data_IF_881131208005
#
_entry.id   IF_881131208005
#
_cell.length_a   1.000
_cell.length_b   1.000
_cell.length_c   1.000
_cell.angle_alpha   90.00
_cell.angle_beta   90.00
_cell.angle_gamma   90.00
#
_symmetry.space_group_name_H-M   'P 1'
#
loop_
_entity.id
_entity.type
_entity.pdbx_description
1 polymer ?
#
# COMPACT_ATOMS: atom_id res chain seq x y z
N UNK A 1 -50.78 10.32 -126.42
CA UNK A 1 -50.28 10.94 -127.48
C UNK A 1 -50.76 10.68 -128.77
N UNK A 2 -51.33 10.94 -129.69
CA UNK A 2 -51.74 10.84 -130.90
C UNK A 2 -52.28 9.42 -131.48
N UNK A 3 -53.53 9.20 -131.22
CA UNK A 3 -54.07 7.57 -131.73
C UNK A 3 -53.94 7.86 -133.17
N UNK A 4 -53.62 6.36 -133.66
CA UNK A 4 -53.02 6.11 -135.11
C UNK A 4 -54.85 5.51 -135.52
N UNK A 5 -55.68 7.03 -135.70
CA UNK A 5 -57.07 6.41 -135.95
C UNK A 5 -56.90 5.61 -137.52
N UNK A 6 -56.92 4.57 -138.17
CA UNK A 6 -57.55 4.19 -139.16
C UNK A 6 -58.60 4.52 -139.62
N UNK A 7 -58.21 5.46 -140.86
CA UNK A 7 -59.47 6.54 -141.64
C UNK A 7 -59.73 5.65 -142.44
N UNK A 8 -60.81 5.36 -142.27
CA UNK A 8 -61.35 4.11 -143.19
C UNK A 8 -62.05 4.85 -144.68
N UNK A 9 -62.26 6.08 -144.26
CA UNK A 9 -62.77 6.95 -145.65
C UNK A 9 -61.68 7.64 -146.14
N UNK A 10 -60.47 8.19 -145.48
CA UNK A 10 -59.34 8.12 -146.08
C UNK A 10 -58.63 7.31 -146.89
N UNK A 11 -58.74 5.78 -146.45
CA UNK A 11 -58.37 4.52 -147.31
C UNK A 11 -59.19 4.32 -148.34
N UNK A 12 -60.96 4.26 -148.27
CA UNK A 12 -61.38 3.75 -149.19
C UNK A 12 -61.26 5.17 -150.39
N UNK A 13 -61.13 6.52 -150.17
CA UNK A 13 -61.02 7.43 -151.23
C UNK A 13 -59.34 7.19 -152.24
N UNK A 14 -58.28 6.75 -151.79
CA UNK A 14 -56.86 6.18 -152.32
C UNK A 14 -57.30 4.81 -152.67
N UNK A 15 -58.28 4.35 -152.40
CA UNK A 15 -58.02 3.12 -152.77
C UNK A 15 -59.31 3.01 -154.70
N UNK A 16 -60.08 4.14 -154.52
CA UNK A 16 -61.44 4.46 -155.87
C UNK A 16 -60.01 5.49 -156.43
N UNK A 17 -59.30 6.75 -155.66
CA UNK A 17 -58.48 6.63 -156.66
C UNK A 17 -57.28 6.32 -157.33
N UNK A 18 -56.80 5.01 -156.72
CA UNK A 18 -56.15 3.44 -157.72
C UNK A 18 -57.01 2.86 -158.47
N UNK A 19 -58.40 3.15 -159.01
CA UNK A 19 -59.25 2.52 -160.29
C UNK A 19 -60.15 1.36 -159.27
N UNK A 20 -60.19 0.95 -158.06
CA UNK A 20 -61.49 0.19 -157.66
C UNK A 20 -62.77 1.10 -157.74
N UNK A 21 -63.11 0.26 -157.92
CA UNK A 21 -65.07 0.95 -157.96
C UNK A 21 -65.36 0.89 -156.16
N UNK A 22 -65.95 2.08 -155.90
CA UNK A 22 -66.37 2.55 -154.54
C UNK A 22 -67.30 1.17 -153.59
N UNK A 23 -67.58 0.30 -153.88
CA UNK A 23 -68.30 -0.78 -153.84
C UNK A 23 -66.99 -1.89 -152.96
N UNK A 24 -65.42 -1.96 -153.89
CA UNK A 24 -64.99 -2.76 -153.34
C UNK A 24 -64.00 -1.91 -152.46
N UNK A 25 -63.67 -0.54 -152.79
CA UNK A 25 -62.74 0.40 -151.83
C UNK A 25 -63.31 0.09 -150.54
N UNK A 26 -64.34 0.26 -150.37
CA UNK A 26 -65.58 0.01 -148.79
C UNK A 26 -65.00 -1.16 -148.47
N UNK A 27 -64.91 -2.45 -149.01
CA UNK A 27 -65.61 -3.86 -148.71
C UNK A 27 -63.90 -3.96 -148.40
N UNK A 28 -62.89 -3.35 -148.90
CA UNK A 28 -61.17 -3.75 -148.76
C UNK A 28 -61.23 -2.94 -147.42
N UNK A 29 -61.58 -1.72 -147.18
CA UNK A 29 -61.11 -0.66 -146.17
C UNK A 29 -62.09 -1.44 -144.59
N UNK A 30 -62.82 -1.67 -144.65
CA UNK A 30 -63.91 -3.01 -143.91
C UNK A 30 -63.06 -3.91 -143.33
N UNK A 31 -62.67 -4.68 -143.97
CA UNK A 31 -62.18 -6.15 -144.33
C UNK A 31 -60.21 -5.88 -143.39
N UNK A 32 -59.81 -4.92 -144.24
CA UNK A 32 -58.82 -4.01 -143.58
C UNK A 32 -58.73 -3.86 -142.26
N UNK A 33 -59.77 -2.90 -141.48
CA UNK A 33 -60.40 -2.64 -140.40
C UNK A 33 -60.79 -3.39 -139.59
N UNK A 34 -61.28 -4.71 -140.21
CA UNK A 34 -61.63 -6.08 -139.12
C UNK A 34 -60.35 -6.78 -139.21
N UNK A 35 -59.57 -6.42 -140.47
CA UNK A 35 -58.79 -7.61 -140.23
C UNK A 35 -57.42 -6.99 -139.05
N UNK A 36 -57.36 -5.13 -138.79
CA UNK A 36 -56.44 -4.92 -137.99
C UNK A 36 -57.38 -4.92 -136.65
N UNK A 37 -58.67 -5.31 -136.42
CA UNK A 37 -59.28 -5.10 -134.75
C UNK A 37 -58.84 -6.82 -134.46
N UNK A 38 -59.41 -7.84 -135.44
CA UNK A 38 -58.61 -9.68 -135.42
C UNK A 38 -57.54 -9.55 -135.22
N UNK A 39 -56.72 -8.81 -135.50
CA UNK A 39 -54.80 -9.17 -135.76
C UNK A 39 -54.39 -8.90 -134.21
N UNK A 40 -55.36 -8.86 -133.47
CA UNK A 40 -54.98 -8.93 -132.07
C UNK A 40 -54.24 -7.47 -131.89
N UNK A 41 -54.04 -6.60 -132.41
CA UNK A 41 -53.05 -5.34 -132.55
C UNK A 41 -53.51 -4.64 -130.90
N UNK A 42 -54.84 -4.76 -130.82
CA UNK A 42 -55.65 -4.17 -129.56
C UNK A 42 -54.77 -5.09 -128.47
N UNK A 43 -54.29 -6.54 -128.51
CA UNK A 43 -54.03 -7.53 -127.51
C UNK A 43 -52.32 -7.06 -127.14
N UNK A 44 -52.05 -7.08 -128.41
CA UNK A 44 -50.28 -6.54 -128.50
C UNK A 44 -50.32 -5.07 -127.84
N UNK A 45 -51.07 -4.11 -127.93
CA UNK A 45 -50.89 -2.96 -127.27
C UNK A 45 -51.54 -3.26 -125.68
N UNK A 46 -52.37 -4.18 -125.06
CA UNK A 46 -52.34 -4.83 -123.74
C UNK A 46 -51.43 -5.33 -123.18
N UNK A 47 -50.45 -6.15 -124.19
CA UNK A 47 -49.58 -6.97 -123.70
C UNK A 47 -48.20 -5.80 -123.47
N UNK A 48 -48.23 -4.97 -124.38
CA UNK A 48 -47.43 -4.10 -124.61
C UNK A 48 -46.96 -2.78 -123.35
N UNK A 49 -48.26 -2.56 -122.77
CA UNK A 49 -48.51 -1.60 -121.91
C UNK A 49 -48.37 -2.64 -120.50
N UNK A 50 -48.90 -3.52 -120.27
CA UNK A 50 -49.13 -4.82 -119.25
C UNK A 50 -47.22 -5.08 -119.31
N UNK A 51 -46.43 -5.42 -120.18
CA UNK A 51 -44.73 -5.20 -120.19
C UNK A 51 -44.27 -3.93 -119.87
N UNK A 52 -44.37 -2.68 -120.11
CA UNK A 52 -44.15 -1.80 -119.58
C UNK A 52 -44.53 -0.97 -117.81
N UNK A 53 -45.65 -1.78 -117.56
CA UNK A 53 -45.66 -1.67 -116.33
C UNK A 53 -44.73 -2.42 -115.20
N UNK A 54 -45.05 -4.00 -116.15
CA UNK A 54 -43.60 -4.83 -115.04
C UNK A 54 -42.78 -4.35 -115.52
N UNK A 55 -42.09 -3.63 -116.55
CA UNK A 55 -40.91 -3.22 -116.68
C UNK A 55 -40.14 -2.07 -115.91
N UNK A 56 -41.52 -1.23 -115.72
CA UNK A 56 -41.54 -0.20 -114.44
C UNK A 56 -41.46 -1.15 -112.70
N UNK A 57 -42.70 -1.82 -112.54
CA UNK A 57 -42.37 -2.52 -111.25
C UNK A 57 -40.84 -3.29 -110.93
N UNK A 58 -40.28 -4.02 -111.81
CA UNK A 58 -38.93 -4.51 -111.66
C UNK A 58 -37.94 -4.06 -111.41
N UNK A 59 -37.76 -2.53 -112.57
CA UNK A 59 -37.18 -1.23 -112.06
C UNK A 59 -36.83 -0.83 -110.70
N UNK A 60 -38.32 -0.33 -109.91
CA UNK A 60 -38.48 0.17 -109.00
C UNK A 60 -37.80 -1.03 -107.84
N UNK A 61 -38.42 -2.38 -108.33
CA UNK A 61 -37.81 -3.95 -107.56
C UNK A 61 -36.46 -4.22 -107.35
N UNK A 62 -36.00 -3.58 -108.48
CA UNK A 62 -34.11 -3.27 -108.49
C UNK A 62 -33.59 -2.17 -108.13
N UNK A 63 -34.43 -1.03 -108.27
CA UNK A 63 -33.56 0.05 -107.23
C UNK A 63 -33.69 -0.18 -105.50
N UNK A 64 -34.95 -0.59 -105.10
CA UNK A 64 -35.08 -1.44 -103.84
C UNK A 64 -34.21 -1.85 -103.00
N UNK A 65 -33.75 -3.04 -104.07
CA UNK A 65 -32.84 -4.29 -103.65
C UNK A 65 -31.29 -3.27 -104.06
N UNK A 66 -31.42 -2.60 -105.01
CA UNK A 66 -30.23 -1.69 -104.68
C UNK A 66 -29.44 -1.01 -103.50
N UNK A 67 -30.68 -0.49 -102.98
CA UNK A 67 -30.86 0.68 -102.02
C UNK A 67 -30.52 -0.59 -100.69
N UNK A 68 -31.19 -1.49 -100.63
CA UNK A 68 -31.40 -2.31 -99.18
C UNK A 68 -29.50 -2.90 -99.29
N UNK A 69 -28.89 -3.68 -100.53
CA UNK A 69 -27.77 -3.86 -100.61
C UNK A 69 -26.66 -2.89 -99.85
N UNK A 70 -26.31 -1.20 -100.27
CA UNK A 70 -25.97 -0.69 -100.12
C UNK A 70 -26.08 -0.30 -98.74
N UNK A 71 -27.34 -0.40 -97.96
CA UNK A 71 -27.49 -0.08 -96.64
C UNK A 71 -26.76 -1.35 -95.81
N UNK A 72 -27.13 -2.61 -96.41
CA UNK A 72 -26.33 -3.75 -95.86
C UNK A 72 -24.86 -3.74 -95.88
N UNK A 73 -24.07 -3.00 -96.56
CA UNK A 73 -22.94 -2.88 -96.93
C UNK A 73 -22.14 -2.00 -95.94
N UNK A 74 -22.97 -0.84 -95.76
CA UNK A 74 -22.56 -0.11 -94.82
C UNK A 74 -23.10 -0.73 -93.11
N UNK A 75 -23.84 -1.17 -93.10
CA UNK A 75 -24.06 -1.80 -91.92
C UNK A 75 -22.82 -2.89 -91.33
N UNK A 76 -22.41 -3.53 -92.49
CA UNK A 76 -21.60 -4.52 -92.42
C UNK A 76 -19.90 -3.82 -92.21
N UNK A 77 -19.95 -2.50 -92.92
CA UNK A 77 -18.76 -1.62 -92.63
C UNK A 77 -18.47 -0.85 -90.82
N UNK A 78 -19.98 -0.94 -90.70
CA UNK A 78 -20.21 -0.33 -89.37
C UNK A 78 -19.60 -1.89 -88.24
N UNK A 79 -19.98 -2.68 -88.31
CA UNK A 79 -19.87 -3.94 -87.80
C UNK A 79 -18.40 -4.11 -87.62
N UNK A 80 -17.44 -3.99 -88.47
CA UNK A 80 -16.09 -4.43 -89.10
C UNK A 80 -15.18 -3.30 -88.38
N UNK A 81 -15.89 -2.33 -88.25
CA UNK A 81 -15.27 -0.76 -87.68
C UNK A 81 -14.92 -1.10 -86.19
N UNK A 82 -16.29 -1.75 -85.45
CA UNK A 82 -16.74 -1.86 -83.96
C UNK A 82 -15.30 -2.87 -83.51
N UNK A 83 -15.64 -4.35 -84.25
CA UNK A 83 -14.36 -5.67 -84.22
C UNK A 83 -13.29 -5.09 -83.06
N UNK A 84 -12.60 -4.46 -83.86
CA UNK A 84 -11.18 -4.30 -83.57
C UNK A 84 -11.67 -2.92 -82.05
N UNK A 85 -12.54 -2.18 -82.18
CA UNK A 85 -13.04 -1.57 -80.93
C UNK A 85 -13.01 -2.46 -80.06
N UNK A 86 -13.79 -3.04 -79.86
CA UNK A 86 -14.37 -3.94 -78.89
C UNK A 86 -12.96 -4.90 -78.70
N UNK A 87 -12.40 -5.50 -79.27
CA UNK A 87 -10.90 -6.13 -79.37
C UNK A 87 -10.07 -5.33 -77.81
N UNK A 88 -9.91 -4.15 -78.43
CA UNK A 88 -8.96 -3.11 -77.70
C UNK A 88 -9.44 -2.82 -76.35
N UNK A 89 -11.17 -2.59 -76.28
CA UNK A 89 -11.69 -2.77 -75.07
C UNK A 89 -11.02 -3.79 -74.23
N UNK A 90 -11.36 -5.35 -74.54
CA UNK A 90 -11.26 -6.33 -73.94
C UNK A 90 -9.94 -6.22 -73.40
N UNK A 91 -9.02 -5.98 -74.21
CA UNK A 91 -7.44 -5.91 -74.19
C UNK A 91 -7.16 -5.46 -72.80
N UNK A 92 -7.98 -3.43 -72.79
CA UNK A 92 -7.96 -2.84 -71.56
C UNK A 92 -8.45 -3.39 -70.69
N UNK A 93 -9.70 -4.01 -70.37
CA UNK A 93 -10.21 -4.33 -69.21
C UNK A 93 -9.27 -5.67 -68.88
N UNK A 94 -8.82 -6.23 -69.51
CA UNK A 94 -7.60 -7.40 -68.77
C UNK A 94 -6.15 -6.65 -68.44
N UNK A 95 -5.99 -5.91 -68.64
CA UNK A 95 -4.58 -5.03 -68.09
C UNK A 95 -5.34 -4.16 -66.64
N UNK A 96 -6.61 -3.81 -66.68
CA UNK A 96 -7.08 -3.01 -65.41
C UNK A 96 -7.54 -4.65 -64.44
N UNK A 97 -8.34 -5.49 -64.61
CA UNK A 97 -8.17 -7.01 -64.36
C UNK A 97 -7.05 -7.45 -63.30
N UNK A 98 -5.53 -7.40 -64.08
CA UNK A 98 -4.43 -7.71 -63.69
C UNK A 98 -4.02 -6.30 -62.59
N UNK A 99 -4.44 -5.35 -62.93
CA UNK A 99 -3.83 -3.84 -61.54
C UNK A 99 -4.63 -4.26 -60.60
N UNK A 100 -5.79 -4.85 -61.09
CA UNK A 100 -6.75 -5.07 -59.62
C UNK A 100 -5.88 -6.20 -58.90
N UNK A 101 -5.84 -7.56 -59.70
CA UNK A 101 -5.32 -8.50 -58.83
C UNK A 101 -3.77 -8.27 -58.04
N UNK A 102 -3.14 -7.32 -58.62
CA UNK A 102 -1.74 -6.89 -57.88
C UNK A 102 -1.86 -6.15 -56.64
N UNK A 103 -3.08 -5.08 -57.01
CA UNK A 103 -3.23 -4.24 -55.73
C UNK A 103 -3.71 -5.28 -55.11
N UNK A 104 -4.87 -5.76 -54.88
CA UNK A 104 -5.60 -7.12 -54.20
C UNK A 104 -3.82 -7.76 -53.31
N UNK A 105 -3.09 -7.95 -53.65
CA UNK A 105 -1.91 -8.77 -53.40
C UNK A 105 -1.39 -8.19 -52.58
N UNK A 106 -0.88 -6.64 -52.72
CA UNK A 106 0.34 -5.95 -51.80
C UNK A 106 -0.91 -5.60 -50.58
N UNK A 107 -2.23 -4.98 -50.88
CA UNK A 107 -3.30 -4.88 -49.53
C UNK A 107 -3.71 -6.45 -48.60
N UNK A 108 -3.00 -7.55 -49.34
CA UNK A 108 -3.50 -8.60 -48.40
C UNK A 108 -2.01 -8.87 -47.63
N UNK A 109 -0.74 -8.40 -47.86
CA UNK A 109 0.65 -8.58 -47.53
C UNK A 109 0.62 -7.07 -46.60
N UNK A 110 0.01 -5.90 -47.24
CA UNK A 110 0.11 -4.98 -45.86
C UNK A 110 -1.00 -5.70 -44.90
N UNK A 111 -2.32 -5.94 -45.08
CA UNK A 111 -3.14 -6.85 -43.77
C UNK A 111 -2.22 -7.27 -42.74
N UNK A 112 -1.48 -8.52 -43.66
CA UNK A 112 -0.61 -9.71 -42.75
C UNK A 112 0.35 -8.88 -41.83
N UNK A 113 0.96 -7.74 -42.66
CA UNK A 113 2.34 -7.21 -41.82
C UNK A 113 1.30 -6.42 -40.65
N UNK A 114 0.29 -5.76 -40.81
CA UNK A 114 -0.36 -4.87 -39.73
C UNK A 114 -1.31 -6.07 -38.47
N UNK A 115 -1.45 -7.16 -38.76
CA UNK A 115 -1.71 -7.97 -38.17
C UNK A 115 -0.42 -8.44 -37.56
N UNK A 116 0.77 -8.60 -37.65
CA UNK A 116 1.60 -9.08 -37.55
C UNK A 116 2.06 -8.28 -36.07
N UNK A 117 2.27 -6.79 -36.24
CA UNK A 117 2.63 -5.63 -35.45
C UNK A 117 1.30 -5.69 -34.31
N UNK A 118 0.54 -5.79 -34.20
CA UNK A 118 -0.66 -5.70 -33.75
C UNK A 118 -0.47 -7.10 -32.97
N UNK A 119 -0.08 -8.51 -33.19
CA UNK A 119 0.59 -9.51 -32.26
C UNK A 119 1.32 -9.17 -31.38
N UNK A 120 2.37 -8.66 -32.32
CA UNK A 120 3.31 -8.23 -30.97
C UNK A 120 3.14 -7.08 -30.14
N UNK A 121 2.33 -6.47 -30.52
CA UNK A 121 1.97 -5.11 -29.76
C UNK A 121 0.94 -5.80 -28.25
N UNK A 122 0.02 -6.62 -28.85
CA UNK A 122 -0.53 -7.07 -27.84
C UNK A 122 0.32 -7.78 -26.09
N UNK A 123 1.26 -8.33 -27.35
CA UNK A 123 2.34 -9.76 -26.71
C UNK A 123 2.96 -8.03 -25.11
N UNK A 124 3.67 -6.81 -26.25
CA UNK A 124 4.05 -6.02 -24.94
C UNK A 124 3.43 -5.10 -24.30
N UNK A 125 2.40 -5.07 -24.75
CA UNK A 125 1.19 -4.51 -23.27
C UNK A 125 0.84 -5.64 -22.06
N UNK A 126 0.65 -6.60 -22.82
CA UNK A 126 0.97 -7.88 -21.52
C UNK A 126 1.90 -7.92 -20.76
N UNK A 127 3.08 -7.60 -21.15
CA UNK A 127 4.47 -7.44 -20.35
C UNK A 127 4.42 -6.38 -19.80
N UNK A 128 4.13 -5.07 -20.10
CA UNK A 128 4.27 -3.82 -19.23
C UNK A 128 2.98 -3.96 -18.18
N UNK A 129 1.79 -4.68 -18.02
CA UNK A 129 1.02 -5.16 -17.18
C UNK A 129 1.77 -5.99 -16.02
N UNK A 130 2.06 -7.04 -16.59
CA UNK A 130 2.80 -7.64 -15.80
C UNK A 130 4.48 -6.65 -14.58
N UNK A 131 4.89 -5.72 -15.48
CA UNK A 131 5.58 -5.04 -14.99
C UNK A 131 4.80 -3.90 -13.99
N UNK A 132 4.07 -3.84 -14.28
CA UNK A 132 3.41 -2.39 -12.94
C UNK A 132 2.93 -3.48 -11.94
N UNK A 133 2.45 -4.69 -12.38
CA UNK A 133 1.81 -5.61 -11.02
C UNK A 133 2.77 -5.74 -10.33
N UNK A 134 3.97 -6.23 -10.96
CA UNK A 134 5.85 -6.39 -9.96
C UNK A 134 5.69 -5.10 -9.25
N UNK A 135 6.00 -4.22 -9.96
CA UNK A 135 6.26 -2.46 -9.50
C UNK A 135 5.19 -2.45 -8.00
N UNK A 136 3.87 -2.67 -8.63
CA UNK A 136 3.14 -2.21 -7.55
C UNK A 136 3.00 -3.22 -6.28
N UNK A 137 2.84 -4.35 -6.30
CA UNK A 137 4.01 -5.31 -5.10
C UNK A 137 5.10 -4.97 -4.38
N UNK A 138 5.71 -4.61 -5.03
CA UNK A 138 7.39 -4.35 -4.53
C UNK A 138 6.93 -3.04 -3.99
N UNK A 139 6.24 -2.30 -3.87
CA UNK A 139 5.69 -0.87 -3.60
C UNK A 139 5.10 -1.37 -2.57
N UNK A 140 4.14 -2.35 -2.21
CA UNK A 140 3.54 -2.38 -1.57
C UNK A 140 4.48 -3.09 -0.01
N UNK A 141 5.34 -3.82 -0.80
CA UNK A 141 6.34 -4.54 0.50
C UNK A 141 7.44 -3.64 0.90
N UNK A 142 7.92 -2.43 0.09
CA UNK A 142 8.60 -1.37 0.81
C UNK A 142 7.65 -0.70 1.71
N UNK A 143 6.50 -0.54 1.72
CA UNK A 143 5.50 -0.35 2.64
C UNK A 143 5.26 -0.55 4.05
N UNK A 144 5.53 -1.81 3.36
CA UNK A 144 5.24 -2.58 5.20
C UNK A 144 6.52 -2.80 5.68
N UNK A 145 7.76 -2.47 4.90
CA UNK A 145 8.80 -3.08 5.51
C UNK A 145 8.85 -1.50 6.27
N UNK A 146 8.81 -0.33 5.62
CA UNK A 146 8.68 0.88 6.43
C UNK A 146 8.06 1.05 7.94
N UNK A 147 6.72 0.53 7.71
CA UNK A 147 6.04 0.67 8.61
C UNK A 147 6.43 -0.20 9.95
N UNK A 148 7.32 -1.42 9.23
CA UNK A 148 7.58 -2.42 10.50
C UNK A 148 9.24 -1.32 11.10
N UNK A 149 10.03 -0.54 10.78
CA UNK A 149 11.28 0.17 10.55
C UNK A 149 10.72 1.58 11.76
N UNK A 150 9.49 1.60 11.09
CA UNK A 150 8.69 3.25 12.17
C UNK A 150 8.26 2.45 13.62
N UNK A 151 8.01 1.42 13.95
CA UNK A 151 6.97 0.60 14.92
C UNK A 151 8.59 0.27 15.71
N UNK A 152 9.37 -0.20 15.31
CA UNK A 152 10.76 -0.81 16.05
C UNK A 152 11.88 0.10 16.54
N UNK A 153 11.68 1.21 15.78
CA UNK A 153 12.08 3.03 16.03
C UNK A 153 11.49 3.68 17.15
N UNK A 154 10.17 3.29 17.43
CA UNK A 154 9.38 3.79 18.27
C UNK A 154 9.56 3.21 19.75
N UNK A 155 9.84 1.69 19.54
CA UNK A 155 9.86 0.93 20.80
C UNK A 155 11.13 1.35 21.01
N UNK A 156 12.53 1.15 20.21
CA UNK A 156 13.76 2.07 20.79
C UNK A 156 13.85 3.20 21.22
N UNK A 157 13.11 4.21 20.93
CA UNK A 157 12.83 5.33 21.44
C UNK A 157 11.85 5.58 22.93
N UNK A 158 11.33 4.65 23.67
CA UNK A 158 10.90 4.18 24.82
C UNK A 158 11.81 3.68 25.62
N UNK A 159 12.27 2.81 25.20
CA UNK A 159 13.73 2.08 25.72
C UNK A 159 14.50 2.63 26.09
N UNK A 160 14.85 3.93 25.24
CA UNK A 160 16.20 5.03 25.58
C UNK A 160 15.60 5.71 26.66
N UNK A 161 14.09 6.18 26.72
CA UNK A 161 13.37 7.01 27.58
C UNK A 161 13.81 6.28 29.13
N UNK A 162 13.58 4.84 28.77
CA UNK A 162 13.66 4.18 29.79
C UNK A 162 14.73 3.82 31.05
N UNK A 163 15.25 3.64 29.73
CA UNK A 163 16.99 3.44 29.90
C UNK A 163 17.85 5.07 31.01
N UNK A 164 16.93 6.19 30.58
CA UNK A 164 17.37 7.46 31.17
C UNK A 164 16.69 7.67 32.11
N UNK A 165 15.78 7.46 32.65
CA UNK A 165 14.82 6.93 33.87
C UNK A 165 15.76 6.40 34.99
N UNK A 166 16.35 4.75 34.59
CA UNK A 166 16.80 4.09 34.99
C UNK A 166 18.36 4.49 35.81
N UNK A 167 18.57 5.63 34.95
CA UNK A 167 20.00 5.48 35.41
C UNK A 167 20.10 7.18 36.10
N UNK A 168 18.98 8.04 36.28
CA UNK A 168 18.56 8.63 37.46
C UNK A 168 18.14 8.24 38.32
N UNK A 169 17.28 6.89 38.64
CA UNK A 169 16.74 6.28 39.83
C UNK A 169 18.17 5.60 40.11
N UNK A 170 19.23 5.33 39.66
CA UNK A 170 20.12 4.89 40.44
C UNK A 170 21.37 5.82 40.61
N UNK A 171 21.70 6.77 40.10
CA UNK A 171 22.15 7.94 40.70
C UNK A 171 21.70 8.40 42.20
N UNK A 172 20.62 8.44 41.87
CA UNK A 172 19.82 8.80 43.47
C UNK A 172 20.03 7.81 44.51
N UNK A 173 20.00 6.63 44.16
CA UNK A 173 20.52 5.23 44.91
C UNK A 173 21.64 5.34 45.51
N UNK A 174 22.62 5.76 44.79
CA UNK A 174 23.87 5.91 44.99
C UNK A 174 24.49 6.97 45.70
N UNK A 175 23.98 8.28 45.34
CA UNK A 175 23.62 9.72 46.68
C UNK A 175 23.13 8.89 48.01
N UNK A 176 21.81 8.16 48.11
CA UNK A 176 21.54 7.61 49.36
C UNK A 176 22.66 6.86 50.25
N UNK A 177 22.95 5.92 49.49
CA UNK A 177 23.98 4.85 49.78
C UNK A 177 25.46 5.47 50.56
N UNK A 178 25.42 6.78 49.97
CA UNK A 178 26.88 7.64 50.38
C UNK A 178 26.76 8.41 51.64
N UNK A 179 25.18 9.05 51.64
CA UNK A 179 24.91 9.46 52.93
C UNK A 179 24.94 8.15 53.99
N UNK A 180 23.96 7.67 53.96
CA UNK A 180 23.95 6.63 55.50
C UNK A 180 25.35 5.86 55.20
N UNK A 181 26.59 5.73 54.26
CA UNK A 181 27.72 5.36 55.07
C UNK A 181 28.06 6.38 55.43
N UNK A 182 28.30 8.10 55.57
CA UNK A 182 28.75 8.76 56.30
C UNK A 182 28.24 8.72 57.16
N UNK A 183 26.79 8.31 57.65
CA UNK A 183 26.38 8.39 59.05
C UNK A 183 26.86 7.47 59.78
N UNK A 184 26.86 6.29 59.24
CA UNK A 184 27.18 5.09 59.75
C UNK A 184 28.71 5.19 60.09
N UNK A 185 29.58 5.74 59.46
CA UNK A 185 30.95 5.89 60.01
C UNK A 185 31.04 6.94 61.26
N UNK A 186 29.88 8.26 60.96
CA UNK A 186 30.40 8.73 62.26
C UNK A 186 29.33 8.21 63.18
N UNK A 187 28.65 7.06 63.21
CA UNK A 187 27.98 6.58 64.35
C UNK A 187 28.97 5.61 65.01
N UNK A 188 29.69 4.65 64.03
CA UNK A 188 30.81 3.89 64.62
C UNK A 188 32.41 4.49 65.37
N UNK A 189 32.42 5.98 65.06
CA UNK A 189 33.65 6.84 65.41
C UNK A 189 32.81 7.19 66.73
N UNK A 190 31.28 7.56 67.04
CA UNK A 190 30.95 8.01 68.10
C UNK A 190 31.34 6.52 69.69
N UNK A 191 30.44 5.31 69.00
CA UNK A 191 30.75 4.18 69.50
C UNK A 191 31.63 4.04 70.25
N UNK A 192 33.23 4.33 69.28
CA UNK A 192 34.30 4.25 70.05
C UNK A 192 34.78 5.26 70.81
N UNK A 193 34.64 6.28 70.66
CA UNK A 193 34.77 7.07 72.01
C UNK A 193 34.23 6.92 73.01
N UNK A 194 32.92 6.63 73.19
CA UNK A 194 31.68 6.29 73.96
C UNK A 194 32.45 4.88 74.76
N UNK A 195 33.28 4.01 74.47
CA UNK A 195 34.06 2.29 74.94
C UNK A 195 35.12 2.99 75.28
N UNK A 196 35.94 4.22 74.45
CA UNK A 196 37.09 4.58 75.01
C UNK A 196 36.94 5.18 76.53
N UNK A 197 35.71 6.06 76.63
CA UNK A 197 35.05 6.49 78.05
C UNK A 197 34.78 5.63 78.90
N UNK A 198 33.90 4.45 78.80
CA UNK A 198 33.68 3.76 79.64
C UNK A 198 34.65 2.90 79.73
N UNK A 199 35.88 2.74 79.23
CA UNK A 199 37.36 1.99 79.40
C UNK A 199 37.95 3.07 80.46
N UNK A 200 38.31 4.15 80.52
CA UNK A 200 38.16 5.11 81.37
C UNK A 200 37.61 5.56 82.74
N UNK A 201 36.06 5.04 82.63
CA UNK A 201 35.08 5.30 83.90
C UNK A 201 35.56 4.10 84.95
N UNK A 202 35.50 2.96 84.04
CA UNK A 202 36.03 1.46 84.57
C UNK A 202 37.39 1.67 85.54
N UNK A 203 38.20 2.06 84.62
CA UNK A 203 40.02 2.21 85.53
C UNK A 203 39.63 3.30 87.12
N UNK A 204 38.78 4.16 86.26
CA UNK A 204 38.69 5.48 87.68
C UNK A 204 37.98 4.80 88.94
N UNK A 205 36.83 3.77 88.63
CA UNK A 205 36.75 3.00 89.88
C UNK A 205 37.23 2.30 90.37
N UNK A 206 37.73 1.63 89.64
CA UNK A 206 38.71 -0.10 89.92
C UNK A 206 39.91 0.89 90.73
N UNK A 207 40.59 2.15 90.42
CA UNK A 207 41.30 2.56 91.34
C UNK A 207 40.22 3.67 92.71
N UNK A 208 39.22 4.02 93.02
CA UNK A 208 38.41 4.67 93.96
C UNK A 208 38.59 3.41 94.85
N UNK A 209 37.81 1.94 94.50
CA UNK A 209 37.70 0.84 94.83
C UNK A 209 38.73 0.34 95.54
N UNK A 210 40.39 0.54 95.09
CA UNK A 210 41.36 -0.10 95.50
C UNK A 210 42.05 1.14 96.61
N UNK A 211 41.69 1.97 96.73
CA UNK A 211 41.84 3.19 97.67
C UNK A 211 41.43 3.05 98.77
N UNK A 212 39.71 2.78 98.63
CA UNK A 212 38.94 2.86 99.89
C UNK A 212 38.84 1.38 100.81
N UNK A 213 39.74 0.23 99.42
CA UNK A 213 39.75 -1.04 100.41
C UNK A 213 41.67 -0.75 101.20
N UNK A 214 42.35 -0.42 100.43
CA UNK A 214 43.40 0.14 101.48
C UNK A 214 43.11 1.10 102.84
N UNK A 215 42.33 2.08 102.83
CA UNK A 215 42.22 3.04 103.86
C UNK A 215 40.61 2.24 104.81
N UNK A 216 40.19 0.99 104.54
CA UNK A 216 39.52 -0.08 105.87
C UNK A 216 40.26 -0.62 106.08
N UNK A 217 41.38 -1.25 105.53
CA UNK A 217 42.64 -2.16 105.52
C UNK A 217 43.46 -1.49 107.22
N UNK A 218 43.75 -0.01 107.28
CA UNK A 218 44.21 0.38 107.95
C UNK A 218 43.67 0.84 109.21
N UNK A 219 42.27 0.99 108.98
CA UNK A 219 40.91 1.34 109.90
C UNK A 219 40.95 0.13 110.44
N UNK A 220 40.95 -1.04 109.73
CA UNK A 220 40.39 -2.22 111.05
C UNK A 220 42.14 -2.62 111.44
N UNK A 221 43.35 -2.50 110.94
CA UNK A 221 44.37 -2.24 112.17
C UNK A 221 44.14 -1.66 113.11
N UNK A 222 44.12 -0.06 113.06
CA UNK A 222 43.87 0.58 114.26
C UNK A 222 42.73 -0.10 115.08
N UNK A 223 41.43 -0.29 114.70
CA UNK A 223 40.74 -1.05 115.42
C UNK A 223 41.03 -2.09 116.13
N UNK A 224 41.88 -3.35 115.54
CA UNK A 224 42.58 -3.85 116.30
C UNK A 224 43.29 -3.25 117.21
N UNK A 225 44.44 -2.49 117.07
CA UNK A 225 44.97 -1.80 118.30
C UNK A 225 44.12 -1.50 119.21
N UNK A 226 43.69 -0.70 119.08
CA UNK A 226 42.16 -0.12 120.06
C UNK A 226 41.68 -0.80 121.01
N UNK A 227 41.46 -2.33 120.31
CA UNK A 227 40.50 -2.96 121.02
C UNK A 227 41.56 -3.85 122.10
N UNK A 228 42.98 -4.40 121.87
CA UNK A 228 44.07 -4.94 122.28
C UNK A 228 44.35 -3.52 123.45
N UNK A 229 43.69 -2.42 123.68
CA UNK A 229 44.60 -1.48 124.78
C UNK A 229 43.47 -1.33 125.40
N UNK A 230 41.90 -1.39 124.72
CA UNK A 230 40.77 -1.91 125.81
C UNK A 230 41.10 -2.85 126.61
N UNK A 231 41.27 -3.83 125.92
CA UNK A 231 41.36 -5.54 126.83
C UNK A 231 42.80 -5.41 127.58
N UNK A 232 43.54 -4.15 127.72
CA UNK A 232 44.91 -4.54 128.23
C UNK A 232 44.41 -3.36 129.81
N UNK A 233 43.58 -2.28 129.71
CA UNK A 233 43.29 -1.22 130.53
C UNK A 233 41.88 -2.11 131.33
N UNK A 234 41.19 -3.01 130.51
CA UNK A 234 40.06 -3.71 131.75
C UNK A 234 40.70 -4.42 132.84
N UNK A 235 41.09 -4.74 133.42
CA UNK A 235 42.10 -5.76 134.04
C UNK A 235 42.54 -4.37 135.31
N UNK A 236 43.25 -3.19 135.11
CA UNK A 236 43.38 -2.27 136.00
C UNK A 236 42.06 -1.28 135.98
N UNK A 237 40.95 -1.10 135.25
CA UNK A 237 39.75 -0.34 135.84
C UNK A 237 39.03 -1.88 136.66
N UNK A 238 39.60 -2.82 136.52
CA UNK A 238 38.39 -3.96 137.41
C UNK A 238 39.39 -3.73 138.83
N UNK A 239 40.71 -3.32 138.56
CA UNK A 239 41.48 -2.97 139.93
C UNK A 239 41.08 -2.02 140.65
N UNK A 240 40.70 -1.24 140.27
CA UNK A 240 40.43 0.62 140.31
C UNK A 240 39.17 0.30 141.18
N UNK A 241 38.17 -0.54 140.38
CA UNK A 241 36.85 -0.88 140.81
C UNK A 241 36.53 -1.64 141.97
N UNK A 242 37.48 -2.22 142.28
CA UNK A 242 38.03 -3.65 143.39
C UNK A 242 38.30 -2.23 144.68
N UNK A 243 39.60 -1.64 144.29
CA UNK A 243 39.99 -0.79 145.08
C UNK A 243 38.69 0.24 145.74
N UNK A 244 38.40 0.88 145.03
CA UNK A 244 37.39 1.82 145.15
C UNK A 244 36.08 0.91 146.08
N UNK A 245 35.84 0.13 145.69
CA UNK A 245 34.58 -0.78 146.54
C UNK A 245 35.30 -0.92 147.81
N UNK A 246 36.51 -1.24 148.22
CA UNK A 246 37.73 -1.53 149.39
C UNK A 246 37.11 -0.13 149.95
N UNK A 247 37.71 0.94 149.29
CA UNK A 247 37.78 2.14 150.24
C UNK A 247 36.60 2.38 150.39
N UNK A 248 35.36 2.04 150.10
CA UNK A 248 33.80 2.52 150.25
C UNK A 248 33.31 1.53 151.35
N UNK A 249 34.30 0.45 151.29
CA UNK A 249 33.48 -0.37 152.69
C UNK A 249 34.84 0.12 153.55
N UNK A 250 35.53 0.63 153.74
CA UNK A 250 36.60 1.35 155.32
C UNK A 250 36.10 2.82 155.41
N UNK A 251 35.45 3.07 154.35
CA UNK A 251 34.95 4.69 154.80
C UNK A 251 33.47 4.19 155.44
N UNK A 252 32.94 3.62 155.02
CA UNK A 252 31.04 2.96 155.81
C UNK A 252 31.31 2.42 157.01
N UNK A 253 32.77 1.55 157.19
CA UNK A 253 33.08 0.82 158.58
C UNK A 253 33.56 1.71 159.73
N UNK A 254 34.28 2.97 159.40
CA UNK A 254 34.93 4.11 159.78
C UNK A 254 33.64 4.97 160.40
N UNK A 255 32.69 5.38 159.39
CA UNK A 255 31.63 5.90 159.45
C UNK A 255 30.64 5.49 160.49
N UNK A 256 30.72 4.21 160.89
CA UNK A 256 29.77 3.38 161.34
C UNK A 256 30.65 3.59 163.13
N UNK A 257 31.96 2.77 163.15
CA UNK A 257 32.87 2.64 164.07
C UNK A 257 32.57 4.78 164.98
N UNK A 258 32.74 6.09 164.24
CA UNK A 258 32.69 7.30 164.78
C UNK A 258 31.60 7.25 165.13
N UNK A 259 30.37 6.87 164.68
CA UNK A 259 29.13 6.99 164.79
C UNK A 259 28.54 5.85 166.50
N UNK A 260 29.26 4.85 166.33
CA UNK A 260 29.71 3.86 167.10
C UNK A 260 30.39 4.75 168.58
N UNK A 261 31.37 5.32 168.45
CA UNK A 261 32.42 5.71 169.48
C UNK A 261 31.26 6.87 170.02
N UNK A 262 30.88 7.90 168.75
CA UNK A 262 29.80 9.36 169.57
C UNK A 262 29.07 8.92 170.23
N UNK A 263 28.18 7.25 169.43
CA UNK A 263 26.91 7.43 170.65
C UNK A 263 27.68 6.74 172.11
N UNK A 264 28.78 6.14 171.79
CA UNK A 264 29.61 6.02 173.52
C UNK A 264 29.95 7.25 174.04
N UNK A 265 30.30 8.22 173.01
CA UNK A 265 30.23 9.31 173.96
C UNK A 265 29.71 10.20 174.48
N UNK A 266 28.16 10.40 173.40
CA UNK A 266 26.82 10.77 173.88
C UNK A 266 26.56 10.06 175.23
N UNK A 267 26.53 8.65 175.39
CA UNK A 267 26.20 8.18 176.49
C UNK A 267 27.03 8.21 177.60
N UNK A 268 28.18 8.40 177.56
CA UNK A 268 28.96 9.44 178.66
C UNK A 268 28.99 11.04 179.04
N UNK A 269 28.60 11.72 178.30
CA UNK A 269 28.31 13.01 178.77
C UNK A 269 26.48 13.44 179.20
N UNK A 270 25.40 12.69 178.21
CA UNK A 270 24.55 12.49 178.94
C UNK A 270 23.64 11.72 179.51
N UNK A 271 23.79 10.91 179.65
CA UNK A 271 23.83 9.32 180.77
C UNK A 271 24.79 9.33 181.22
N UNK A 272 25.42 9.66 182.53
CA UNK A 272 26.05 8.96 183.32
C UNK A 272 26.34 8.18 184.25
N UNK A 273 24.74 7.90 184.47
CA UNK A 273 24.48 6.87 185.14
C UNK A 273 23.63 5.77 184.50
N UNK A 274 24.53 5.12 183.39
CA UNK A 274 24.47 3.97 182.63
C UNK A 274 24.89 3.44 181.69
N UNK A 275 26.45 3.24 181.72
CA UNK A 275 28.06 3.12 181.41
C UNK A 275 28.49 1.93 182.87
N UNK A 276 28.61 0.78 183.25
CA UNK A 276 29.52 0.26 183.83
C UNK A 276 30.95 0.45 183.92
#
# INVERSE_FOLDING_TARGET
MSGVYFDTLKFVRSLTAAGLTETQARAQAEALADALSETGVGDLRTRLESLSQTLSEVRTGTERLRLGADDFRAQAGDFRADLPRLRALVEALKEDADEVKSGLGSLRDDLAAVAGKLRTGEVSLDELARQATGIADSGARLAADLGSFKGAFAVLTGDLSQVKADIEAMRMRVSGIAEDLAQLNAGVTASKADGSAVKADLAAVARSVRSDLGEIKSDMVDVTADLRRLKADAPDAKSDLQRLKAMVGITLACTAAILVAAAALVAKVYLPELVP
#
